data_IF_457565164334
#
_entry.id   IF_457565164334
#
_cell.length_a   1.000
_cell.length_b   1.000
_cell.length_c   1.000
_cell.angle_alpha   90.00
_cell.angle_beta   90.00
_cell.angle_gamma   90.00
#
_symmetry.space_group_name_H-M   'P 1'
#
loop_
_entity.id
_entity.type
_entity.pdbx_description
1 polymer ?
#
# COMPACT_ATOMS: atom_id res chain seq x y z
N UNK A 1 8.76 -34.66 -7.74
CA UNK A 1 9.16 -33.38 -7.44
C UNK A 1 7.85 -32.47 -7.85
N UNK A 2 7.18 -31.86 -6.65
CA UNK A 2 6.32 -30.61 -6.92
C UNK A 2 5.28 -30.71 -7.93
N UNK A 3 3.88 -31.36 -7.99
CA UNK A 3 2.95 -30.72 -8.85
C UNK A 3 1.94 -30.36 -7.73
N UNK A 4 1.02 -29.10 -9.03
CA UNK A 4 0.22 -28.14 -8.59
C UNK A 4 -0.10 -26.86 -8.09
N UNK A 5 0.59 -25.85 -8.65
CA UNK A 5 0.22 -24.25 -8.56
C UNK A 5 -0.50 -24.24 -9.71
N UNK A 6 -1.62 -24.64 -9.87
CA UNK A 6 -2.65 -24.67 -11.10
C UNK A 6 -4.04 -24.49 -10.83
N UNK A 7 -5.10 -23.36 -10.73
CA UNK A 7 -6.35 -22.86 -10.26
C UNK A 7 -6.01 -21.93 -9.27
N UNK A 8 -6.76 -20.67 -9.32
CA UNK A 8 -7.15 -19.44 -9.02
C UNK A 8 -6.44 -18.47 -8.56
N UNK A 9 -6.71 -17.52 -9.60
CA UNK A 9 -5.75 -16.20 -9.79
C UNK A 9 -6.22 -15.60 -8.89
N UNK A 10 -7.09 -15.29 -8.32
CA UNK A 10 -7.67 -14.34 -7.47
C UNK A 10 -7.68 -15.02 -6.00
N UNK A 11 -7.32 -16.45 -5.89
CA UNK A 11 -7.21 -16.94 -4.51
C UNK A 11 -5.82 -16.93 -4.02
N UNK A 12 -4.76 -16.90 -5.74
CA UNK A 12 -3.23 -17.22 -4.94
C UNK A 12 -2.74 -15.29 -5.05
N UNK A 13 -3.42 -14.86 -5.32
CA UNK A 13 -3.09 -13.52 -5.14
C UNK A 13 -3.24 -12.71 -3.60
N UNK A 14 -5.10 -13.58 -3.26
CA UNK A 14 -5.04 -12.73 -2.08
C UNK A 14 -4.33 -13.78 -0.58
N UNK A 15 -3.71 -15.04 -1.08
CA UNK A 15 -2.66 -15.90 -0.32
C UNK A 15 -1.63 -15.30 -0.17
N UNK A 16 -1.35 -14.67 -1.15
CA UNK A 16 0.52 -13.77 -1.53
C UNK A 16 0.48 -12.56 -0.88
N UNK A 17 -0.75 -12.14 -0.66
CA UNK A 17 -0.96 -10.49 -0.32
C UNK A 17 -1.33 -10.64 1.12
N UNK A 18 -1.78 -11.74 2.24
CA UNK A 18 -2.08 -12.04 2.89
C UNK A 18 -0.27 -12.75 3.75
N UNK A 19 0.18 -13.84 3.01
CA UNK A 19 2.05 -14.01 3.24
C UNK A 19 2.29 -12.48 3.13
N UNK A 20 2.51 -11.82 2.47
CA UNK A 20 3.47 -10.24 2.82
C UNK A 20 3.17 -9.64 3.74
N UNK A 21 1.61 -9.77 3.99
CA UNK A 21 1.28 -9.07 5.74
C UNK A 21 1.69 -9.43 6.58
N UNK A 22 1.72 -11.06 6.72
CA UNK A 22 2.25 -11.53 7.64
C UNK A 22 3.90 -11.26 7.90
N UNK A 23 4.59 -11.47 6.78
CA UNK A 23 5.86 -11.44 7.13
C UNK A 23 6.16 -9.84 7.35
N UNK A 24 5.86 -8.86 6.88
CA UNK A 24 5.82 -7.46 7.27
C UNK A 24 5.16 -6.93 9.00
N UNK A 25 4.49 -8.18 9.32
CA UNK A 25 4.02 -7.78 10.53
C UNK A 25 4.85 -8.23 11.33
N UNK A 26 5.74 -9.40 10.90
CA UNK A 26 6.36 -10.58 11.83
C UNK A 26 7.89 -9.23 11.93
N UNK A 27 8.44 -8.87 10.28
CA UNK A 27 9.06 -7.68 10.92
C UNK A 27 9.31 -6.09 11.55
N UNK A 28 7.84 -5.93 11.51
CA UNK A 28 7.33 -4.90 12.63
C UNK A 28 7.19 -4.64 14.14
N UNK A 29 7.11 -6.17 13.81
CA UNK A 29 7.34 -6.66 15.79
C UNK A 29 8.35 -6.89 15.84
N UNK A 30 9.26 -7.86 15.18
CA UNK A 30 10.88 -7.42 15.66
C UNK A 30 11.74 -6.25 15.40
N UNK A 31 11.24 -5.46 14.89
CA UNK A 31 11.55 -4.23 14.61
C UNK A 31 10.64 -3.30 15.63
N UNK A 32 10.08 -3.48 16.43
CA UNK A 32 8.93 -2.91 17.26
C UNK A 32 9.53 -1.93 18.08
N UNK A 33 9.31 -0.54 17.58
CA UNK A 33 9.91 0.69 17.75
C UNK A 33 9.97 0.73 19.45
N UNK A 34 10.97 1.00 19.83
CA UNK A 34 11.76 1.30 21.25
C UNK A 34 10.82 1.52 22.25
N UNK A 35 10.60 1.47 23.36
CA UNK A 35 9.97 1.96 24.53
C UNK A 35 9.76 3.28 24.80
N UNK A 36 8.33 3.74 24.32
CA UNK A 36 7.92 4.92 25.46
C UNK A 36 8.19 6.37 25.51
N UNK A 37 10.06 6.78 25.46
CA UNK A 37 10.19 8.13 25.80
C UNK A 37 10.92 8.60 24.52
N UNK A 38 12.07 8.12 23.93
CA UNK A 38 12.25 8.63 22.76
C UNK A 38 11.04 8.75 21.39
N UNK A 39 10.11 7.84 21.24
CA UNK A 39 9.13 7.84 20.37
C UNK A 39 8.22 8.80 20.80
N UNK A 40 7.85 9.33 21.80
CA UNK A 40 7.77 10.69 22.05
C UNK A 40 8.00 11.69 21.44
N UNK A 41 9.19 12.13 21.18
CA UNK A 41 9.58 13.21 20.73
C UNK A 41 9.95 12.91 19.20
N UNK A 42 10.50 11.99 19.14
CA UNK A 42 10.79 11.18 17.58
C UNK A 42 9.29 10.97 16.63
N UNK A 43 8.33 10.81 17.21
CA UNK A 43 6.88 10.97 16.95
C UNK A 43 6.45 12.72 16.35
N UNK A 44 6.90 13.77 17.35
CA UNK A 44 6.43 14.34 16.84
C UNK A 44 7.14 15.91 16.05
N UNK A 45 8.57 15.04 15.72
CA UNK A 45 9.00 16.18 14.76
C UNK A 45 8.34 15.28 13.47
N UNK A 46 8.52 13.69 13.43
CA UNK A 46 8.56 13.07 12.58
C UNK A 46 7.33 12.93 11.90
N UNK A 47 5.97 13.53 13.07
CA UNK A 47 4.59 13.71 12.37
C UNK A 47 4.74 14.84 12.03
N UNK A 48 5.36 15.79 11.71
CA UNK A 48 5.49 16.99 11.42
C UNK A 48 6.05 16.68 9.80
N UNK A 49 7.09 16.09 9.78
CA UNK A 49 7.75 16.18 8.02
C UNK A 49 6.92 15.08 7.89
N UNK A 50 6.53 14.04 8.21
CA UNK A 50 5.74 12.72 7.74
C UNK A 50 3.95 13.47 6.79
N UNK A 51 3.20 14.46 8.11
CA UNK A 51 2.32 15.14 7.59
C UNK A 51 2.40 15.83 6.35
N UNK A 52 3.97 16.89 6.57
CA UNK A 52 3.97 17.52 5.52
C UNK A 52 4.15 16.64 4.19
N UNK A 53 5.17 15.23 4.08
CA UNK A 53 5.35 14.84 2.89
C UNK A 53 4.10 13.77 2.69
N UNK A 54 3.42 13.43 3.27
CA UNK A 54 1.95 12.15 2.94
C UNK A 54 1.18 13.48 2.49
N UNK A 55 0.47 14.73 2.72
CA UNK A 55 -0.07 15.67 2.04
C UNK A 55 0.65 16.28 0.48
N UNK A 56 1.77 16.14 0.39
CA UNK A 56 2.10 16.43 -1.01
C UNK A 56 2.01 14.53 -2.01
N UNK A 57 2.23 13.77 -1.14
CA UNK A 57 1.94 12.78 -1.89
C UNK A 57 0.49 12.17 -1.84
N UNK A 58 -0.39 12.51 -1.04
CA UNK A 58 -1.48 12.28 -1.36
C UNK A 58 -2.47 13.23 -2.16
N UNK A 59 -1.67 14.36 -2.48
CA UNK A 59 -2.04 14.88 -3.15
C UNK A 59 -1.89 14.48 -5.16
N UNK A 60 -0.10 14.18 -5.23
CA UNK A 60 0.03 13.43 -6.38
C UNK A 60 -0.52 12.41 -6.06
N UNK A 61 -1.15 11.21 -5.71
CA UNK A 61 -1.51 9.77 -6.12
C UNK A 61 -3.17 10.70 -5.82
N UNK A 62 -3.47 11.33 -5.64
CA UNK A 62 -5.15 11.94 -5.73
C UNK A 62 -5.17 12.57 -7.56
N UNK A 63 -4.20 13.21 -7.87
CA UNK A 63 -4.07 13.92 -9.43
C UNK A 63 -3.95 12.28 -10.14
N UNK A 64 -3.15 11.62 -9.86
CA UNK A 64 -3.10 10.22 -10.92
C UNK A 64 -3.61 9.59 -10.55
N UNK A 65 -4.54 9.36 -9.35
CA UNK A 65 -5.70 8.69 -9.57
C UNK A 65 -6.86 9.37 -10.68
N UNK A 66 -7.26 10.34 -10.35
CA UNK A 66 -8.10 11.64 -11.31
C UNK A 66 -7.94 11.25 -12.32
N UNK A 67 -6.72 11.10 -13.07
CA UNK A 67 -6.16 11.15 -14.19
C UNK A 67 -6.38 9.36 -15.00
N UNK A 68 -5.99 8.91 -14.40
CA UNK A 68 -6.34 7.40 -14.28
C UNK A 68 -7.62 7.10 -14.43
N UNK A 69 -8.64 7.46 -13.24
CA UNK A 69 -9.96 7.32 -13.92
C UNK A 69 -10.32 7.95 -15.05
N UNK A 70 -9.63 9.01 -15.24
CA UNK A 70 -10.82 9.84 -16.29
C UNK A 70 -9.95 9.32 -17.86
N UNK A 71 -8.86 8.21 -18.05
CA UNK A 71 -8.26 7.72 -19.02
C UNK A 71 -8.98 6.22 -19.10
N UNK A 72 -9.45 5.61 -17.80
CA UNK A 72 -9.94 4.80 -18.18
C UNK A 72 -11.91 4.75 -18.70
N UNK A 73 -12.18 5.73 -17.54
CA UNK A 73 -13.67 6.77 -18.51
C UNK A 73 -13.72 6.41 -20.30
N UNK A 74 -12.39 7.46 -20.58
CA UNK A 74 -12.47 7.31 -22.21
C UNK A 74 -12.57 6.14 -22.63
N UNK A 75 -11.45 5.07 -22.74
CA UNK A 75 -11.29 4.45 -23.14
C UNK A 75 -12.73 2.99 -22.62
N UNK A 76 -12.99 3.10 -21.89
CA UNK A 76 -14.65 2.48 -21.80
C UNK A 76 -15.55 2.75 -22.90
N UNK A 77 -15.32 4.19 -22.86
CA UNK A 77 -16.58 4.62 -23.85
C UNK A 77 -16.22 4.41 -25.29
N UNK A 78 -14.93 4.37 -25.43
CA UNK A 78 -14.63 3.92 -26.79
C UNK A 78 -14.83 2.61 -27.28
N UNK A 79 -15.14 1.47 -26.10
CA UNK A 79 -15.64 0.08 -26.54
C UNK A 79 -16.93 -0.24 -26.52
N UNK A 80 -17.53 0.89 -26.14
CA UNK A 80 -18.94 0.34 -26.01
C UNK A 80 -20.00 1.63 -26.66
N UNK A 81 -19.44 2.28 -27.57
CA UNK A 81 -19.53 2.91 -29.61
C UNK A 81 -18.84 2.02 -30.42
#
# INVERSE_FOLDING_TARGET
MSKKVEKTDCGLALLTFFAGVFVGMTAMLLLSPMSGRETREKIKDVSSDVKERAQEVTSKVASTLREGTSALQRKVYSIRS
#
